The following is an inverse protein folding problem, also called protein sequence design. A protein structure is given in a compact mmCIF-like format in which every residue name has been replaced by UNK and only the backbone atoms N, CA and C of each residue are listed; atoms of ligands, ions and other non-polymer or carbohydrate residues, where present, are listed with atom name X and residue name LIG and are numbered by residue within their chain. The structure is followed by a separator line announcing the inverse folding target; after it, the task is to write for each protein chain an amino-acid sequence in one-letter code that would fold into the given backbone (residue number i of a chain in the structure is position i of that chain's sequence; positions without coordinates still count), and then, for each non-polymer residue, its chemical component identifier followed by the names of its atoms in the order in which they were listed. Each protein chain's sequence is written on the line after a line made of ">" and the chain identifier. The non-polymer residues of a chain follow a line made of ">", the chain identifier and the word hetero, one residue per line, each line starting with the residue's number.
data_IF_017246321851
#
_entry.id   IF_017246321851
#
_cell.length_a   1.000
_cell.length_b   1.000
_cell.length_c   1.000
_cell.angle_alpha   90.00
_cell.angle_beta   90.00
_cell.angle_gamma   90.00
#
_symmetry.space_group_name_H-M   'P 1'
#
loop_
_entity.id
_entity.type
_entity.pdbx_description
1 polymer ?
#
# COMPACT_ATOMS: atom_id res chain seq x y z
N UNK A 1 -1.89 0.96 -27.48
CA UNK A 1 -2.85 0.51 -26.32
C UNK A 1 -3.28 -1.32 -26.47
N UNK A 2 -3.52 -2.06 -25.15
CA UNK A 2 -3.61 -3.21 -25.76
C UNK A 2 -4.90 -3.96 -24.86
N UNK A 3 -4.98 -2.77 -23.32
CA UNK A 3 -5.99 -3.09 -22.60
C UNK A 3 -7.40 -2.31 -22.17
N UNK A 4 -7.21 -1.23 -22.88
CA UNK A 4 -7.92 -0.03 -22.76
C UNK A 4 -8.27 1.09 -21.14
N UNK A 5 -7.63 0.11 -20.53
CA UNK A 5 -7.72 1.17 -19.47
C UNK A 5 -7.17 0.45 -17.85
N UNK A 6 -7.76 0.53 -16.51
CA UNK A 6 -7.46 -0.21 -15.92
C UNK A 6 -8.91 -0.39 -15.08
N UNK A 7 -9.47 -1.72 -14.95
CA UNK A 7 -10.56 -1.48 -14.55
C UNK A 7 -10.26 -2.34 -12.97
N UNK A 8 -9.27 -2.66 -12.16
CA UNK A 8 -9.30 -3.94 -11.13
C UNK A 8 -7.49 -2.72 -10.48
N UNK A 9 -7.31 -2.36 -9.73
CA UNK A 9 -6.16 -2.25 -9.21
C UNK A 9 -6.54 -3.32 -7.68
N UNK A 10 -5.28 -4.15 -7.93
CA UNK A 10 -4.71 -4.70 -6.27
C UNK A 10 -3.92 -3.85 -5.64
N UNK A 11 -3.66 -3.41 -4.52
CA UNK A 11 -2.60 -2.72 -4.02
C UNK A 11 -1.90 -4.02 -3.19
N UNK A 12 -0.84 -5.09 -3.32
CA UNK A 12 -0.74 -6.13 -2.46
C UNK A 12 0.85 -6.02 -2.83
N UNK A 13 1.47 -4.78 -3.34
CA UNK A 13 2.93 -4.83 -3.00
C UNK A 13 3.40 -4.50 -1.12
N UNK A 14 4.05 -5.11 -0.47
CA UNK A 14 4.31 -4.97 0.78
C UNK A 14 5.45 -5.60 0.81
N UNK A 15 6.13 -4.53 2.48
CA UNK A 15 7.46 -5.09 2.72
C UNK A 15 7.29 -5.49 4.08
N UNK A 16 8.30 -6.21 4.62
CA UNK A 16 7.76 -5.59 6.35
C UNK A 16 9.38 -6.18 6.80
N UNK A 17 9.89 -5.21 7.98
CA UNK A 17 10.47 -4.61 8.89
C UNK A 17 10.53 -5.10 10.29
N UNK A 18 11.22 -6.21 10.96
CA UNK A 18 10.72 -6.45 11.77
C UNK A 18 11.97 -6.16 12.79
N UNK A 19 11.30 -4.97 14.00
CA UNK A 19 12.53 -4.31 15.16
C UNK A 19 11.42 -4.18 16.69
N UNK A 20 12.22 -3.95 17.47
CA UNK A 20 11.19 -3.34 18.48
C UNK A 20 11.89 -1.84 18.16
N UNK A 21 10.46 -1.36 18.84
CA UNK A 21 10.29 0.24 18.61
C UNK A 21 11.25 0.92 18.58
N UNK A 22 12.62 0.84 19.93
CA UNK A 22 13.92 1.51 20.23
C UNK A 22 15.27 1.02 19.21
N UNK A 23 15.24 0.01 18.31
CA UNK A 23 15.67 -0.25 17.29
C UNK A 23 15.73 0.35 16.03
N UNK A 24 14.24 0.61 15.90
CA UNK A 24 13.75 1.07 14.31
C UNK A 24 14.48 2.62 14.00
N UNK A 25 15.11 2.58 12.78
CA UNK A 25 15.71 3.56 12.54
C UNK A 25 14.85 3.90 11.77
N UNK A 26 14.88 5.71 11.70
CA UNK A 26 14.01 6.60 10.75
C UNK A 26 14.07 6.01 8.94
N UNK A 27 15.06 5.38 8.57
CA UNK A 27 15.02 5.07 7.22
C UNK A 27 14.52 3.57 7.17
N UNK A 28 14.14 2.78 7.81
CA UNK A 28 13.54 1.22 8.27
C UNK A 28 11.97 1.68 8.14
N UNK A 29 12.02 2.46 9.14
CA UNK A 29 10.35 3.04 9.09
C UNK A 29 9.84 3.62 7.58
N UNK A 30 10.43 4.86 7.06
CA UNK A 30 10.31 5.22 5.70
C UNK A 30 9.88 4.13 4.39
N UNK A 31 11.07 3.48 4.85
CA UNK A 31 11.45 3.11 3.96
C UNK A 31 9.91 1.30 3.43
N UNK A 32 9.27 1.04 4.95
CA UNK A 32 7.98 0.36 5.04
C UNK A 32 6.91 1.03 4.56
N UNK A 33 7.10 2.52 4.82
CA UNK A 33 5.66 3.44 4.72
C UNK A 33 5.59 3.76 3.56
N UNK A 34 6.44 3.85 2.92
CA UNK A 34 7.10 4.14 1.06
C UNK A 34 6.64 2.76 0.51
N UNK A 35 6.08 1.65 0.67
CA UNK A 35 5.18 0.92 0.20
C UNK A 35 4.40 0.59 0.58
N UNK A 36 4.17 0.26 1.96
CA UNK A 36 3.07 -0.40 1.94
C UNK A 36 1.67 0.77 2.62
N UNK A 37 2.39 2.18 2.30
CA UNK A 37 1.15 3.36 2.50
C UNK A 37 1.05 4.83 1.19
N UNK A 38 2.17 4.68 0.85
CA UNK A 38 2.68 5.73 -0.25
C UNK A 38 2.40 5.17 -1.55
N UNK A 39 2.96 4.03 -1.83
CA UNK A 39 2.77 3.25 -3.08
C UNK A 39 0.82 3.17 -3.27
N UNK A 40 0.71 2.92 -2.42
CA UNK A 40 -0.91 2.11 -1.85
C UNK A 40 -1.40 3.38 -2.96
N UNK A 41 -1.40 4.81 -2.50
CA UNK A 41 -2.08 5.97 -2.37
C UNK A 41 -1.69 6.23 -4.02
N UNK A 42 -0.40 6.49 -4.26
CA UNK A 42 0.12 6.99 -5.73
C UNK A 42 -0.47 5.74 -6.58
N UNK A 43 -0.41 4.26 -6.84
CA UNK A 43 -1.07 3.54 -7.71
C UNK A 43 -2.51 4.22 -7.84
N UNK A 44 -3.15 3.80 -6.95
CA UNK A 44 -4.87 4.53 -6.31
C UNK A 44 -4.99 6.13 -7.27
N UNK A 45 -4.01 6.72 -7.09
CA UNK A 45 -4.14 8.08 -7.74
C UNK A 45 -4.20 8.02 -9.18
N UNK A 46 -2.85 7.39 -9.69
CA UNK A 46 -2.40 6.71 -11.38
C UNK A 46 -3.89 6.00 -11.42
N UNK A 47 -4.89 5.05 -11.33
CA UNK A 47 -6.05 4.52 -11.63
C UNK A 47 -7.02 5.23 -11.67
N UNK A 48 -7.26 5.77 -10.50
CA UNK A 48 -8.57 6.32 -10.45
C UNK A 48 -9.29 7.45 -11.96
N UNK A 49 -8.11 7.88 -12.96
CA UNK A 49 -8.31 8.86 -14.09
C UNK A 49 -9.22 7.70 -14.98
N UNK A 50 -8.87 6.35 -14.88
CA UNK A 50 -9.03 5.75 -15.57
C UNK A 50 -10.75 5.06 -15.46
N UNK A 51 -10.54 4.92 -14.11
CA UNK A 51 -11.94 4.58 -13.45
C UNK A 51 -12.85 5.10 -13.35
N UNK A 52 -12.75 6.67 -13.41
CA UNK A 52 -13.65 8.00 -13.07
C UNK A 52 -14.07 8.13 -14.85
N UNK A 53 -13.34 7.92 -15.54
CA UNK A 53 -13.61 7.60 -16.85
C UNK A 53 -15.02 6.86 -17.78
N UNK A 54 -14.61 5.32 -17.00
CA UNK A 54 -15.61 4.48 -17.53
C UNK A 54 -16.77 4.53 -16.62
N UNK A 55 -16.58 5.20 -15.98
CA UNK A 55 -17.96 5.32 -14.39
C UNK A 55 -17.74 3.67 -13.70
N UNK A 56 -16.52 3.37 -13.29
CA UNK A 56 -17.16 1.82 -13.08
C UNK A 56 -15.22 2.01 -12.77
N UNK A 57 -14.93 1.10 -11.58
CA UNK A 57 -14.14 0.26 -11.36
C UNK A 57 -13.39 -0.31 -9.65
N UNK A 58 -12.42 -0.84 -9.54
CA UNK A 58 -12.17 -1.26 -7.56
C UNK A 58 -10.88 -1.19 -7.41
N UNK A 59 -10.77 -0.80 -6.29
CA UNK A 59 -9.31 -0.76 -5.79
C UNK A 59 -9.58 -1.72 -4.50
N UNK A 60 -8.29 -2.61 -4.09
CA UNK A 60 -8.32 -3.67 -3.43
C UNK A 60 -7.09 -3.66 -2.73
N UNK A 61 -7.14 -3.29 -1.47
CA UNK A 61 -6.04 -3.28 -0.52
C UNK A 61 -5.54 -4.21 0.24
N UNK A 62 -4.52 -4.94 0.03
CA UNK A 62 -4.48 -5.95 1.05
C UNK A 62 -3.33 -4.95 2.43
N UNK A 63 -4.19 -5.19 3.30
CA UNK A 63 -3.59 -4.99 4.76
C UNK A 63 -3.19 -6.16 5.42
N UNK A 64 -2.80 -5.85 6.93
CA UNK A 64 -2.63 -6.79 8.32
C UNK A 64 -3.52 -6.39 9.09
N UNK A 65 -3.75 -7.81 9.92
CA UNK A 65 -4.47 -7.81 11.55
C UNK A 65 -3.10 -7.20 12.32
N UNK A 66 -2.28 -7.01 11.83
CA UNK A 66 -0.78 -6.23 12.66
C UNK A 66 -1.92 -4.66 12.80
N UNK A 67 -2.57 -4.02 11.94
CA UNK A 67 -2.56 -2.80 11.62
C UNK A 67 -3.56 -2.44 12.79
N UNK A 68 -4.18 -3.46 13.07
CA UNK A 68 -5.17 -3.28 14.16
C UNK A 68 -4.86 -4.01 15.58
N UNK A 69 -3.97 -4.70 16.02
CA UNK A 69 -3.46 -5.33 16.99
C UNK A 69 -2.42 -4.64 17.59
N UNK A 70 -1.57 -4.44 16.56
CA UNK A 70 -0.21 -4.00 16.80
C UNK A 70 0.69 -5.76 16.97
N UNK A 71 2.16 -5.37 17.06
CA UNK A 71 3.11 -6.34 17.66
C UNK A 71 4.33 -5.61 18.37
N UNK A 72 4.92 -6.26 18.86
CA UNK A 72 5.88 -5.62 19.33
C UNK A 72 7.10 -5.70 18.98
N UNK A 73 7.77 -5.88 17.88
CA UNK A 73 8.57 -6.03 16.89
C UNK A 73 8.17 -5.61 15.44
N UNK A 74 6.82 -5.21 15.62
CA UNK A 74 6.33 -5.21 14.55
C UNK A 74 5.58 -3.44 14.13
N UNK A 75 6.41 -2.89 15.00
CA UNK A 75 6.16 -0.89 14.98
C UNK A 75 6.03 -0.61 12.90
N UNK A 76 5.05 -0.37 12.42
CA UNK A 76 5.11 0.46 11.27
C UNK A 76 3.21 0.68 11.20
#
# INVERSE_FOLDING_TARGET
>A
EHFGGIDILVNNAGMLTQARCVDLSIEMWNDMLRVDLTSVFVASQRALPHMIAQRWGRIINVASQLGIKGGAELTH
#
